data_IF_990429620662
#
_entry.id   IF_990429620662
#
_cell.length_a   1.000
_cell.length_b   1.000
_cell.length_c   1.000
_cell.angle_alpha   90.00
_cell.angle_beta   90.00
_cell.angle_gamma   90.00
#
_symmetry.space_group_name_H-M   'P 1'
#
loop_
_entity.id
_entity.type
_entity.pdbx_description
1 polymer ?
#
# COMPACT_ATOMS: atom_id res chain seq x y z
N UNK A 1 -10.75 -17.97 4.92
CA UNK A 1 -10.96 -19.22 3.84
C UNK A 1 -10.05 -19.83 2.91
N UNK A 2 -9.58 -20.63 3.33
CA UNK A 2 -8.22 -21.11 2.55
C UNK A 2 -8.61 -20.61 0.80
N UNK A 3 -9.93 -21.15 0.16
CA UNK A 3 -10.62 -21.15 -0.74
C UNK A 3 -10.43 -19.83 -1.30
N UNK A 4 -10.37 -18.81 -1.03
CA UNK A 4 -9.75 -17.45 -1.46
C UNK A 4 -8.50 -17.47 -2.21
N UNK A 5 -7.44 -17.63 -2.23
CA UNK A 5 -6.11 -17.54 -2.45
C UNK A 5 -5.41 -18.51 -2.82
N UNK A 6 -4.32 -18.81 -3.70
CA UNK A 6 -3.69 -19.46 -3.84
C UNK A 6 -2.56 -19.53 -2.64
N UNK A 7 -2.36 -18.95 -1.70
CA UNK A 7 -1.63 -18.66 -0.99
C UNK A 7 -1.91 -17.98 0.19
N UNK A 8 -2.23 -18.42 1.55
CA UNK A 8 -3.03 -17.58 2.67
C UNK A 8 -2.03 -17.59 3.76
N UNK A 9 -1.30 -16.47 4.08
CA UNK A 9 -0.27 -16.06 5.08
C UNK A 9 -1.10 -15.40 6.90
N UNK A 10 -1.50 -16.43 7.75
CA UNK A 10 -2.06 -16.14 8.67
C UNK A 10 -1.12 -15.41 9.58
N UNK A 11 -0.85 -14.18 9.34
CA UNK A 11 0.58 -13.36 9.81
C UNK A 11 0.02 -11.96 10.09
N UNK A 12 0.45 -11.55 11.21
CA UNK A 12 0.05 -9.66 11.73
C UNK A 12 0.67 -9.34 10.30
N UNK A 13 -0.34 -7.95 9.79
CA UNK A 13 -0.09 -6.73 8.91
C UNK A 13 0.80 -6.00 9.59
N UNK A 14 2.30 -6.07 9.63
CA UNK A 14 3.36 -5.05 10.05
C UNK A 14 3.69 -5.20 8.79
N UNK A 15 5.37 -4.24 9.45
CA UNK A 15 6.40 -3.91 7.83
C UNK A 15 6.90 -5.48 7.97
N UNK A 16 7.43 -6.11 8.98
CA UNK A 16 8.44 -7.02 9.07
C UNK A 16 7.74 -8.31 8.79
N UNK A 17 6.64 -8.66 8.94
CA UNK A 17 6.12 -10.01 8.58
C UNK A 17 5.80 -9.99 7.12
N UNK A 18 5.41 -8.76 6.56
CA UNK A 18 5.08 -8.53 5.47
C UNK A 18 6.61 -8.49 4.15
N UNK A 19 7.59 -8.27 5.06
CA UNK A 19 9.37 -7.91 4.16
C UNK A 19 9.44 -8.89 4.38
N UNK A 20 9.23 -10.33 5.65
CA UNK A 20 9.74 -11.52 5.08
C UNK A 20 8.96 -12.49 3.86
N UNK A 21 7.73 -12.04 4.20
CA UNK A 21 6.64 -12.66 2.99
C UNK A 21 6.93 -12.37 1.36
N UNK A 22 7.49 -11.06 1.68
CA UNK A 22 7.78 -10.80 0.27
C UNK A 22 9.35 -11.21 -0.38
N UNK A 23 10.58 -11.03 0.69
CA UNK A 23 11.72 -11.55 0.63
C UNK A 23 11.10 -13.24 -0.06
N UNK A 24 10.37 -13.97 0.25
CA UNK A 24 10.03 -15.19 0.48
C UNK A 24 9.62 -15.48 -1.23
N UNK A 25 8.63 -14.66 -1.25
CA UNK A 25 7.78 -15.37 -2.94
C UNK A 25 8.01 -14.22 -3.90
N UNK A 26 9.01 -13.20 -3.51
CA UNK A 26 9.46 -12.23 -4.77
C UNK A 26 7.95 -11.96 -5.74
N UNK A 27 7.06 -11.41 -5.37
CA UNK A 27 5.75 -11.24 -6.20
C UNK A 27 6.33 -10.05 -6.93
N UNK A 28 5.33 -10.02 -8.13
CA UNK A 28 4.86 -8.92 -9.21
C UNK A 28 5.10 -7.74 -8.81
N UNK A 29 4.19 -7.87 -7.79
CA UNK A 29 3.69 -6.15 -6.80
C UNK A 29 2.99 -6.54 -5.84
N UNK A 30 2.53 -5.85 -5.11
CA UNK A 30 1.79 -5.96 -3.68
C UNK A 30 0.88 -4.50 -3.61
N UNK A 31 -0.60 -5.39 -3.40
CA UNK A 31 -2.06 -4.39 -3.11
C UNK A 31 -2.11 -4.01 -1.86
N UNK A 32 -1.83 -2.68 -1.60
CA UNK A 32 -1.85 -1.89 -0.33
C UNK A 32 -3.39 -1.08 0.20
N UNK A 33 -4.30 -1.15 -1.02
CA UNK A 33 -5.52 -0.32 -1.19
C UNK A 33 -6.51 -0.64 -0.97
N UNK A 34 -6.52 -2.43 -0.54
CA UNK A 34 -7.85 -2.74 -0.14
C UNK A 34 -8.02 -3.47 1.57
N UNK A 35 -7.42 -3.08 2.38
CA UNK A 35 -6.97 -3.62 3.67
C UNK A 35 -7.52 -2.79 4.48
N UNK A 36 -7.65 -1.51 4.43
CA UNK A 36 -8.19 -0.31 5.30
C UNK A 36 -6.71 0.47 5.62
N UNK A 37 -6.97 1.26 6.64
CA UNK A 37 -6.07 1.59 7.35
C UNK A 37 -4.68 1.43 7.22
N UNK A 38 -4.49 0.14 7.80
CA UNK A 38 -3.30 -0.59 8.67
C UNK A 38 -2.41 -1.05 7.33
N UNK A 39 -2.58 -1.48 6.03
CA UNK A 39 -1.96 -1.76 5.08
C UNK A 39 -2.02 -0.86 4.07
N UNK A 40 -2.48 0.57 4.04
CA UNK A 40 -2.43 2.09 3.71
C UNK A 40 -1.26 2.64 4.40
N UNK A 41 -0.60 2.56 5.73
CA UNK A 41 0.63 3.51 6.23
C UNK A 41 1.90 2.33 6.07
N UNK A 42 1.29 1.23 5.52
CA UNK A 42 2.37 0.41 5.23
C UNK A 42 3.12 0.82 3.60
N UNK A 43 2.78 1.10 2.57
CA UNK A 43 2.50 1.40 1.22
C UNK A 43 4.16 2.29 1.53
N UNK A 44 4.00 3.53 2.06
CA UNK A 44 5.46 4.07 2.07
C UNK A 44 6.54 3.54 2.30
N UNK A 45 6.48 2.88 3.76
CA UNK A 45 7.73 2.12 4.23
C UNK A 45 8.14 0.91 3.28
N UNK A 46 7.19 0.13 2.75
CA UNK A 46 6.93 -0.87 1.47
C UNK A 46 7.89 -0.49 0.59
N UNK A 47 7.68 0.78 -0.27
CA UNK A 47 7.66 1.35 -0.88
C UNK A 47 9.62 1.52 -0.93
N UNK A 48 9.78 2.22 -0.05
CA UNK A 48 11.29 2.91 0.79
C UNK A 48 12.41 1.39 0.44
N UNK A 49 11.73 0.16 1.09
CA UNK A 49 12.25 -0.85 0.80
C UNK A 49 12.70 -1.52 -0.13
N UNK A 50 11.61 -1.25 -1.18
CA UNK A 50 11.92 -1.84 -2.66
C UNK A 50 11.11 -2.83 -3.01
N UNK A 51 10.03 -3.09 -2.15
CA UNK A 51 9.18 -3.60 -2.83
C UNK A 51 7.92 -3.24 -3.97
N UNK A 52 7.99 -3.82 -5.01
CA UNK A 52 7.36 -3.46 -6.00
C UNK A 52 5.73 -3.20 -5.63
N UNK A 53 5.11 -2.06 -6.11
CA UNK A 53 3.87 -1.73 -5.83
C UNK A 53 2.57 -2.38 -7.15
N UNK A 54 2.02 -2.57 -6.59
CA UNK A 54 0.82 -2.87 -7.70
C UNK A 54 -0.51 -2.24 -7.25
N UNK A 55 -0.40 -1.13 -8.45
CA UNK A 55 -1.85 -0.35 -8.76
C UNK A 55 -1.33 1.24 -8.30
N UNK A 56 -2.37 1.88 -7.23
CA UNK A 56 -1.71 3.36 -7.42
C UNK A 56 -0.51 3.22 -6.25
N UNK A 57 0.07 4.39 -6.83
CA UNK A 57 1.71 4.80 -6.18
C UNK A 57 1.43 4.69 -4.52
N UNK A 58 2.06 4.55 -4.27
CA UNK A 58 2.24 5.12 -2.60
C UNK A 58 2.31 6.74 -2.09
N UNK A 59 2.98 7.76 -3.59
CA UNK A 59 2.70 8.87 -3.47
C UNK A 59 1.14 9.31 -3.78
N UNK A 60 0.71 9.07 -4.46
CA UNK A 60 -0.48 9.31 -5.15
C UNK A 60 -1.82 8.69 -3.45
N UNK A 61 -1.10 7.31 -2.72
CA UNK A 61 -2.11 7.51 -1.71
C UNK A 61 -2.11 8.70 -0.58
N UNK A 62 -0.54 8.80 -0.28
CA UNK A 62 -0.37 10.38 0.89
C UNK A 62 -1.14 11.78 0.35
N UNK A 63 -0.78 11.98 -1.02
CA UNK A 63 -1.65 12.98 -1.48
C UNK A 63 -3.32 12.99 -1.74
N UNK A 64 -3.87 11.49 -1.23
CA UNK A 64 -5.27 11.83 -1.10
C UNK A 64 -5.51 11.80 0.32
N UNK A 65 -4.79 11.18 1.29
CA UNK A 65 -4.99 11.22 2.34
C UNK A 65 -4.26 12.12 3.20
N UNK A 66 -2.95 13.30 3.26
CA UNK A 66 -2.98 14.19 3.35
C UNK A 66 -3.94 15.36 2.78
N UNK A 67 -4.60 16.17 3.90
CA UNK A 67 -5.31 17.02 4.15
C UNK A 67 -5.13 18.22 2.95
N UNK A 68 -3.78 18.88 3.42
CA UNK A 68 -2.99 19.93 3.00
C UNK A 68 -2.63 19.54 1.33
N UNK A 69 -2.04 18.09 0.91
CA UNK A 69 -1.09 17.88 -0.42
C UNK A 69 -2.69 17.67 -1.02
N UNK A 70 -4.03 17.16 -0.41
CA UNK A 70 -5.37 17.16 -1.30
C UNK A 70 -5.96 18.24 -1.57
N UNK A 71 -5.83 19.59 -0.73
CA UNK A 71 -6.66 20.69 -0.79
C UNK A 71 -5.66 21.17 -2.44
N UNK A 72 -4.39 21.30 -1.66
CA UNK A 72 -3.31 21.97 -2.94
C UNK A 72 -3.87 20.97 -4.50
N UNK A 73 -3.98 19.66 -4.18
CA UNK A 73 -4.30 19.11 -5.47
C UNK A 73 -5.47 19.80 -6.07
N UNK A 74 -6.80 20.30 -5.76
CA UNK A 74 -8.23 20.29 -5.82
C UNK A 74 -8.36 22.16 -6.32
N UNK A 75 -6.90 22.47 -5.79
CA UNK A 75 -6.53 24.27 -5.92
C UNK A 75 -6.16 24.13 -7.79
N UNK A 76 -4.86 23.19 -7.82
CA UNK A 76 -4.46 23.20 -8.98
C UNK A 76 -5.20 22.69 -9.96
N UNK A 77 -6.16 21.49 -9.95
CA UNK A 77 -6.98 21.21 -10.55
C UNK A 77 -8.58 22.07 -10.92
N UNK A 78 -8.42 23.37 -9.86
CA UNK A 78 -9.82 24.16 -10.53
C UNK A 78 -10.80 24.06 -9.80
N UNK A 79 -11.28 22.88 -9.00
CA UNK A 79 -11.96 22.11 -8.30
C UNK A 79 -12.30 22.90 -6.70
N UNK A 80 -13.79 23.34 -6.55
CA UNK A 80 -14.11 23.70 -5.21
C UNK A 80 -14.62 22.87 -4.30
#
# INVERSE_FOLDING_TARGET
DYDTSDRLYFEPVTLEDVLEIVAKEQPLGVIVQYGGQTPLKLALDLERAGVPSGGTSPDSIDVAEDRERFQALLTTLGLR
#
